data_IF_320075759537
#
_entry.id   IF_320075759537
#
_cell.length_a   1.000
_cell.length_b   1.000
_cell.length_c   1.000
_cell.angle_alpha   90.00
_cell.angle_beta   90.00
_cell.angle_gamma   90.00
#
_symmetry.space_group_name_H-M   'P 1'
#
loop_
_entity.id
_entity.type
_entity.pdbx_description
1 polymer ?
#
# COMPACT_ATOMS: atom_id res chain seq x y z
N UNK A 1 -31.97 9.01 -4.10
CA UNK A 1 -32.41 9.61 -3.06
C UNK A 1 -31.68 8.79 -1.80
N UNK A 2 -31.77 7.73 -1.99
CA UNK A 2 -30.79 6.46 -1.04
C UNK A 2 -29.25 6.47 -0.80
N UNK A 3 -28.32 6.89 -1.66
CA UNK A 3 -27.20 7.26 -1.42
C UNK A 3 -26.57 8.15 -1.16
N UNK A 4 -27.64 9.40 -1.07
CA UNK A 4 -27.16 10.83 -0.29
C UNK A 4 -27.42 11.58 0.99
N UNK A 5 -28.54 10.28 1.69
CA UNK A 5 -28.93 10.46 2.33
C UNK A 5 -28.00 9.58 4.20
N UNK A 6 -27.02 10.48 4.65
CA UNK A 6 -26.16 9.90 5.61
C UNK A 6 -26.99 9.54 6.78
N UNK A 7 -28.22 9.90 7.18
CA UNK A 7 -29.15 9.27 8.16
C UNK A 7 -30.09 8.32 7.57
N UNK A 8 -29.96 8.03 6.56
CA UNK A 8 -31.18 6.89 6.00
C UNK A 8 -30.56 5.46 6.75
N UNK A 9 -31.18 4.65 7.36
CA UNK A 9 -30.94 3.06 7.11
C UNK A 9 -31.91 2.38 6.70
N UNK A 10 -31.65 1.49 6.07
CA UNK A 10 -32.75 0.58 5.74
C UNK A 10 -32.10 -0.88 5.52
N UNK A 11 -33.47 -2.07 6.59
CA UNK A 11 -32.92 -3.16 6.10
C UNK A 11 -33.71 -3.91 6.00
N UNK A 12 -33.84 -4.90 5.08
CA UNK A 12 -35.07 -5.49 4.05
C UNK A 12 -35.78 -4.45 3.52
N UNK A 13 -37.11 -4.51 3.49
CA UNK A 13 -38.26 -3.50 2.91
C UNK A 13 -38.48 -2.40 4.12
N UNK A 14 -38.02 -1.97 4.91
CA UNK A 14 -37.82 -0.67 6.35
C UNK A 14 -36.68 0.37 6.22
N UNK A 15 -37.27 1.26 6.04
CA UNK A 15 -36.14 2.23 5.96
C UNK A 15 -36.62 3.46 7.30
N UNK A 16 -35.60 3.63 8.26
CA UNK A 16 -35.87 4.92 8.84
C UNK A 16 -34.80 6.01 8.90
N UNK A 17 -35.09 6.97 9.39
CA UNK A 17 -33.97 7.81 10.04
C UNK A 17 -33.79 8.03 11.06
N UNK A 18 -32.33 8.15 11.29
CA UNK A 18 -31.63 8.07 12.56
C UNK A 18 -31.01 10.03 13.03
N UNK A 19 -30.78 10.28 13.89
CA UNK A 19 -29.99 11.19 13.91
C UNK A 19 -28.15 10.98 14.48
N UNK A 20 -28.14 9.52 14.06
CA UNK A 20 -26.44 9.35 14.03
C UNK A 20 -26.31 8.97 12.52
N UNK A 21 -25.07 9.59 12.22
CA UNK A 21 -24.48 9.16 10.67
C UNK A 21 -24.64 7.77 10.72
N UNK A 22 -24.81 7.00 9.04
CA UNK A 22 -24.34 5.67 9.19
C UNK A 22 -23.09 5.79 8.55
N UNK A 23 -22.66 4.77 9.63
CA UNK A 23 -20.97 4.51 9.37
C UNK A 23 -20.46 3.93 8.22
N UNK A 24 -21.08 2.91 7.42
CA UNK A 24 -20.72 2.54 5.66
C UNK A 24 -20.95 3.53 4.94
N UNK A 25 -21.92 4.51 4.93
CA UNK A 25 -22.07 5.68 3.94
C UNK A 25 -21.04 6.23 4.57
N UNK A 26 -20.79 6.71 5.84
CA UNK A 26 -19.24 7.74 6.40
C UNK A 26 -18.14 7.14 5.76
N UNK A 27 -18.05 5.60 5.99
CA UNK A 27 -16.72 5.40 5.36
C UNK A 27 -16.73 5.15 3.68
N UNK A 28 -17.56 4.87 3.44
CA UNK A 28 -17.69 5.02 1.21
C UNK A 28 -17.50 6.36 1.16
N UNK A 29 -17.89 7.75 1.68
CA UNK A 29 -17.61 8.82 1.58
C UNK A 29 -16.11 9.78 1.72
N UNK A 30 -15.88 9.13 2.95
CA UNK A 30 -14.32 9.28 3.41
C UNK A 30 -13.17 8.55 2.37
N UNK A 31 -13.63 7.06 2.02
CA UNK A 31 -12.69 6.51 1.41
C UNK A 31 -12.64 7.34 -0.21
N UNK A 32 -13.49 7.92 -0.67
CA UNK A 32 -12.95 8.79 -2.10
C UNK A 32 -12.66 10.06 -1.67
N UNK A 33 -12.23 10.59 -0.72
CA UNK A 33 -11.77 11.80 -0.24
C UNK A 33 -9.65 11.35 0.10
N UNK A 34 -9.65 9.98 0.07
CA UNK A 34 -8.21 9.67 0.64
C UNK A 34 -7.03 10.19 -0.84
N UNK A 35 -6.41 11.02 -0.82
CA UNK A 35 -5.35 11.13 -1.44
C UNK A 35 -4.23 9.78 -1.55
N UNK A 36 -4.02 9.41 -3.28
CA UNK A 36 -3.30 8.38 -3.13
C UNK A 36 -1.84 9.24 -2.95
N UNK A 37 -1.17 10.10 -3.05
CA UNK A 37 -0.11 10.94 -2.75
C UNK A 37 0.20 11.09 -1.64
N UNK A 38 -0.83 11.51 -0.69
CA UNK A 38 -0.66 12.10 0.60
C UNK A 38 -0.88 11.11 1.48
N UNK A 39 -2.24 10.09 1.34
CA UNK A 39 -2.04 9.01 2.31
C UNK A 39 -2.17 7.96 2.00
N UNK A 40 -2.18 7.39 0.68
CA UNK A 40 -1.72 5.95 0.63
C UNK A 40 -0.66 5.84 0.37
N UNK A 41 0.69 6.27 -0.63
CA UNK A 41 1.95 6.12 -0.25
C UNK A 41 2.41 5.64 0.68
N UNK A 42 2.05 6.64 1.51
CA UNK A 42 3.06 6.47 3.20
C UNK A 42 2.66 5.51 3.70
N UNK A 43 1.41 5.82 4.30
CA UNK A 43 0.57 4.11 4.34
C UNK A 43 1.31 3.32 3.77
N UNK A 44 1.09 2.65 2.86
CA UNK A 44 1.65 1.59 1.50
C UNK A 44 3.57 1.12 2.41
N UNK A 45 4.52 2.33 2.16
CA UNK A 45 5.52 2.31 2.49
C UNK A 45 6.04 2.10 3.90
N UNK A 46 5.06 3.06 4.51
CA UNK A 46 5.32 2.16 6.20
C UNK A 46 4.70 0.51 6.38
N UNK A 47 3.52 0.34 5.88
CA UNK A 47 3.86 -1.50 6.15
C UNK A 47 4.15 -2.01 5.29
N UNK A 48 4.75 -1.57 3.77
CA UNK A 48 5.52 -2.57 3.16
C UNK A 48 6.92 -2.66 3.95
N UNK A 49 7.61 -1.59 4.41
CA UNK A 49 9.01 -1.58 5.39
C UNK A 49 8.40 -2.21 6.68
N UNK A 50 7.42 -2.52 7.29
CA UNK A 50 7.25 -3.46 7.94
C UNK A 50 7.12 -4.76 8.28
N UNK A 51 6.60 -5.39 6.77
CA UNK A 51 6.41 -6.75 6.29
C UNK A 51 7.64 -7.31 5.98
N UNK A 52 8.35 -6.62 5.12
CA UNK A 52 9.55 -6.89 4.77
C UNK A 52 11.02 -6.74 5.38
N UNK A 53 11.16 -5.30 6.32
CA UNK A 53 12.20 -5.41 6.72
C UNK A 53 12.41 -6.02 8.44
N UNK A 54 12.34 -7.09 8.42
CA UNK A 54 12.04 -8.07 9.74
C UNK A 54 13.05 -9.34 9.23
N UNK A 55 13.84 -10.02 10.01
CA UNK A 55 14.25 -11.18 9.59
C UNK A 55 14.60 -11.39 8.24
N UNK A 56 15.69 -10.86 7.69
CA UNK A 56 16.12 -10.94 6.38
C UNK A 56 17.41 -10.95 6.46
N UNK A 57 18.46 -11.06 5.63
CA UNK A 57 19.85 -11.56 5.27
C UNK A 57 20.10 -10.48 4.54
N UNK A 58 19.71 -9.54 3.48
CA UNK A 58 20.30 -8.66 3.20
C UNK A 58 21.46 -7.05 3.86
N UNK A 59 21.88 -6.66 2.80
CA UNK A 59 22.76 -5.67 3.68
C UNK A 59 21.81 -4.62 3.76
N UNK A 60 20.24 -4.26 2.77
CA UNK A 60 19.51 -3.20 3.61
C UNK A 60 18.48 -3.69 2.57
N UNK A 61 17.10 -2.96 3.29
CA UNK A 61 15.84 -3.06 2.40
C UNK A 61 15.70 -1.36 1.91
N UNK A 62 15.43 -1.27 0.68
CA UNK A 62 15.35 -0.01 0.34
C UNK A 62 13.56 -0.04 -0.77
N UNK A 63 12.30 0.42 0.38
CA UNK A 63 11.10 0.45 -0.29
C UNK A 63 10.82 1.74 -0.70
N UNK A 64 10.28 1.64 -1.63
CA UNK A 64 10.00 2.95 -2.22
C UNK A 64 10.94 3.89 -2.64
N UNK A 65 12.17 3.68 -2.55
CA UNK A 65 13.20 4.16 -2.58
C UNK A 65 13.57 4.94 -3.92
N UNK A 66 13.61 5.96 -4.12
CA UNK A 66 14.11 7.06 -5.04
C UNK A 66 15.95 6.38 -5.97
N UNK A 67 16.25 6.56 -7.02
CA UNK A 67 17.23 5.21 -7.73
C UNK A 67 18.95 6.36 -6.78
N UNK A 68 18.68 7.99 -6.40
CA UNK A 68 19.49 8.56 -5.92
C UNK A 68 19.77 8.33 -4.46
N UNK A 69 18.76 7.49 -3.85
CA UNK A 69 18.77 7.22 -2.07
C UNK A 69 19.29 5.63 -2.38
N UNK A 70 19.57 4.94 -3.50
CA UNK A 70 19.74 3.60 -3.02
C UNK A 70 21.51 3.64 -3.14
N UNK A 71 22.06 3.31 -2.05
CA UNK A 71 23.38 3.20 -1.90
C UNK A 71 24.58 2.71 -2.97
N UNK A 72 25.18 2.85 -3.30
CA UNK A 72 26.51 2.39 -4.57
C UNK A 72 27.59 2.14 -3.96
N UNK A 73 27.91 1.44 -2.87
CA UNK A 73 28.32 1.13 -1.63
C UNK A 73 29.62 0.16 -1.86
N UNK A 74 31.01 0.14 -1.06
CA UNK A 74 31.81 -1.59 -1.23
C UNK A 74 31.00 -2.15 0.39
N UNK A 75 29.77 -2.27 0.41
CA UNK A 75 29.06 -3.01 1.30
C UNK A 75 29.17 -4.39 1.27
N UNK A 76 28.92 -5.63 1.97
CA UNK A 76 28.95 -6.96 2.08
C UNK A 76 27.51 -7.66 1.77
N UNK A 77 27.46 -8.10 0.47
CA UNK A 77 25.56 -8.38 0.21
C UNK A 77 25.06 -7.96 -0.40
N UNK A 78 23.96 -8.38 -0.99
CA UNK A 78 22.76 -8.09 -1.76
C UNK A 78 22.21 -7.16 -1.09
N UNK A 79 21.22 -5.85 -1.70
CA UNK A 79 20.14 -5.15 -1.60
C UNK A 79 19.09 -5.32 -1.99
N UNK A 80 17.74 -5.54 -0.91
CA UNK A 80 16.47 -5.95 -1.49
C UNK A 80 15.80 -4.16 -1.72
N UNK A 81 15.71 -3.98 -3.31
CA UNK A 81 14.70 -2.93 -3.57
C UNK A 81 13.05 -3.14 -3.58
N UNK A 82 12.67 -2.61 -3.00
CA UNK A 82 11.08 -2.74 -3.19
C UNK A 82 10.70 -1.95 -4.03
N UNK A 83 9.85 -2.35 -4.93
CA UNK A 83 9.44 -1.08 -6.25
C UNK A 83 8.05 -0.70 -5.70
N UNK A 84 7.61 0.49 -5.78
CA UNK A 84 6.46 1.23 -5.72
C UNK A 84 5.13 0.50 -6.35
N UNK A 85 4.00 1.10 -5.87
CA UNK A 85 2.99 0.30 -6.98
C UNK A 85 2.33 0.78 -8.14
N UNK A 86 3.03 1.80 -8.86
CA UNK A 86 3.14 2.19 -9.88
C UNK A 86 4.06 1.53 -11.14
N UNK A 87 4.86 0.46 -10.40
CA UNK A 87 5.86 -0.14 -10.70
C UNK A 87 5.29 -1.77 -11.36
N UNK A 88 4.02 -1.99 -11.38
CA UNK A 88 4.20 -3.27 -11.12
C UNK A 88 4.55 -4.15 -12.56
N UNK A 89 4.62 -5.17 -11.90
CA UNK A 89 5.02 -6.62 -12.84
C UNK A 89 3.69 -6.90 -13.46
N UNK A 90 4.04 -6.99 -14.85
CA UNK A 90 2.88 -8.00 -15.99
C UNK A 90 3.67 -9.14 -17.06
N UNK A 91 3.00 -9.62 -17.16
CA UNK A 91 3.78 -10.63 -18.12
C UNK A 91 3.46 -10.14 -19.50
N UNK A 92 3.49 -8.99 -19.92
CA UNK A 92 3.92 -8.40 -20.88
C UNK A 92 4.87 -7.69 -21.04
N UNK A 93 5.23 -7.75 -23.03
CA UNK A 93 6.62 -7.44 -23.05
C UNK A 93 6.75 -5.76 -22.76
N UNK A 94 6.20 -5.16 -22.29
CA UNK A 94 5.50 -3.43 -21.49
C UNK A 94 5.71 -3.26 -20.29
N UNK A 95 6.54 -4.40 -19.54
CA UNK A 95 6.47 -3.99 -17.91
C UNK A 95 7.26 -2.79 -17.10
N UNK A 96 6.35 -2.07 -16.43
CA UNK A 96 6.72 -1.30 -16.06
C UNK A 96 7.99 -1.43 -14.58
N UNK A 97 7.54 -2.56 -14.26
CA UNK A 97 8.52 -3.33 -13.12
C UNK A 97 9.77 -3.39 -13.79
N UNK A 98 10.31 -3.95 -14.99
CA UNK A 98 11.55 -4.36 -15.49
C UNK A 98 11.96 -2.92 -16.09
N UNK A 99 11.48 -1.36 -16.24
CA UNK A 99 11.80 -0.30 -16.68
C UNK A 99 12.33 0.22 -15.46
N UNK A 100 11.55 0.29 -14.25
CA UNK A 100 12.08 0.73 -13.13
C UNK A 100 13.25 0.37 -12.01
N UNK A 101 13.22 -1.01 -12.30
CA UNK A 101 14.22 -1.76 -11.98
C UNK A 101 15.64 -1.43 -12.87
N UNK A 102 15.79 -1.46 -13.77
CA UNK A 102 16.51 -1.39 -14.74
C UNK A 102 17.16 0.02 -14.94
N UNK A 103 16.04 1.48 -14.46
CA UNK A 103 16.53 2.69 -14.33
C UNK A 103 17.41 2.86 -12.98
N UNK A 104 16.93 2.01 -11.99
CA UNK A 104 17.86 1.93 -10.59
C UNK A 104 19.31 1.42 -10.79
N UNK A 105 18.67 0.02 -10.95
CA UNK A 105 19.91 -0.54 -11.64
C UNK A 105 21.44 -0.05 -12.34
N UNK A 106 20.99 0.64 -13.29
CA UNK A 106 21.88 1.11 -14.03
C UNK A 106 22.63 2.38 -13.13
N UNK A 107 21.44 3.46 -12.57
CA UNK A 107 22.19 4.72 -12.49
C UNK A 107 21.77 5.27 -10.88
N UNK A 108 22.75 5.80 -9.94
CA UNK A 108 22.04 6.49 -9.09
C UNK A 108 21.86 7.79 -8.76
N UNK A 109 20.39 8.11 -8.62
CA UNK A 109 20.46 9.52 -9.94
C UNK A 109 20.86 9.68 -11.09
N UNK A 110 21.55 10.91 -11.04
CA UNK A 110 21.98 11.11 -12.37
C UNK A 110 23.58 10.50 -13.07
N UNK A 111 23.89 9.83 -11.97
CA UNK A 111 25.14 8.90 -11.99
C UNK A 111 25.43 7.68 -12.11
N UNK A 112 25.95 7.04 -13.24
CA UNK A 112 26.21 5.64 -13.60
C UNK A 112 26.45 4.66 -11.76
N UNK A 113 25.88 3.29 -11.96
CA UNK A 113 26.01 2.87 -10.84
C UNK A 113 27.01 1.92 -10.98
N UNK A 114 28.00 1.56 -10.04
CA UNK A 114 28.93 0.84 -10.40
C UNK A 114 28.90 -0.66 -9.93
N UNK A 115 27.88 -0.75 -8.70
CA UNK A 115 27.95 -2.36 -8.22
C UNK A 115 26.16 -2.72 -8.75
N UNK A 116 26.12 -2.70 -9.71
CA UNK A 116 25.16 -3.32 -10.53
C UNK A 116 24.35 -4.74 -10.24
N UNK A 117 25.17 -5.58 -10.34
CA UNK A 117 25.01 -6.94 -9.33
C UNK A 117 24.80 -7.34 -7.55
N UNK A 118 24.75 -6.08 -7.26
CA UNK A 118 24.43 -5.83 -5.56
C UNK A 118 22.63 -6.11 -5.37
N UNK A 119 21.91 -5.56 -6.43
CA UNK A 119 20.85 -5.27 -6.43
C UNK A 119 19.41 -6.20 -6.77
N UNK A 120 18.75 -6.78 -5.76
CA UNK A 120 17.38 -7.51 -6.26
C UNK A 120 16.29 -6.75 -5.89
N UNK A 121 15.57 -6.68 -6.95
CA UNK A 121 13.99 -5.76 -6.32
C UNK A 121 13.02 -6.95 -6.57
N UNK A 122 11.93 -6.71 -5.84
CA UNK A 122 10.46 -6.91 -5.34
C UNK A 122 9.74 -6.23 -6.34
N UNK A 123 9.30 -6.44 -6.90
CA UNK A 123 8.26 -5.76 -7.58
C UNK A 123 6.62 -6.29 -7.84
N UNK A 124 5.55 -5.24 -7.33
CA UNK A 124 4.48 -5.61 -7.22
C UNK A 124 3.67 -6.38 -8.21
N UNK A 125 2.85 -7.13 -8.72
CA UNK A 125 1.80 -7.97 -9.10
C UNK A 125 0.92 -7.07 -9.47
N UNK A 126 0.98 -6.51 -11.00
CA UNK A 126 0.04 -5.55 -11.50
C UNK A 126 -1.89 -5.75 -11.60
N UNK A 127 -2.34 -6.82 -11.31
CA UNK A 127 -3.47 -7.48 -11.45
C UNK A 127 -3.57 -6.97 -9.97
N UNK A 128 -2.87 -7.42 -8.69
CA UNK A 128 -3.08 -7.33 -7.19
C UNK A 128 -3.08 -5.55 -6.86
N UNK A 129 -2.30 -4.99 -7.27
CA UNK A 129 -1.92 -3.48 -6.97
C UNK A 129 -3.30 -2.60 -6.74
N UNK A 130 -5.00 -2.52 -7.85
CA UNK A 130 -5.84 -2.02 -7.25
C UNK A 130 -6.78 -2.49 -6.08
N UNK A 131 -6.80 -3.65 -6.37
CA UNK A 131 -7.74 -3.96 -4.40
C UNK A 131 -6.51 -3.98 -3.69
N UNK A 132 -5.28 -3.79 -3.78
CA UNK A 132 -4.44 -3.58 -2.46
C UNK A 132 -4.73 -2.01 -2.23
N UNK A 133 -4.72 -1.12 -3.42
CA UNK A 133 -5.02 0.51 -3.22
C UNK A 133 -6.56 0.66 -2.54
N UNK A 134 -7.73 0.21 -3.05
CA UNK A 134 -9.07 0.02 -2.47
C UNK A 134 -8.46 -0.56 -0.78
N UNK A 135 -7.97 -1.43 -0.90
CA UNK A 135 -8.27 -2.39 0.58
C UNK A 135 -7.68 -1.32 1.43
N UNK A 136 -6.25 -0.41 1.44
CA UNK A 136 -6.05 0.41 1.88
C UNK A 136 -7.07 1.66 1.84
N UNK A 137 -7.37 2.87 1.36
CA UNK A 137 -9.20 3.61 1.14
C UNK A 137 -9.17 3.15 2.78
N UNK A 138 -9.81 1.46 2.42
CA UNK A 138 -11.11 1.37 2.83
C UNK A 138 -10.50 1.35 4.80
N UNK A 139 -9.08 0.91 5.03
CA UNK A 139 -8.55 0.94 6.25
C UNK A 139 -8.59 2.19 6.83
N UNK A 140 -8.01 3.33 6.18
CA UNK A 140 -7.73 4.44 6.79
C UNK A 140 -8.78 5.48 6.70
N UNK A 141 -9.98 5.12 6.17
CA UNK A 141 -11.29 5.47 6.25
C UNK A 141 -11.80 4.97 7.69
N UNK A 142 -12.27 3.72 8.19
CA UNK A 142 -12.35 3.26 8.96
C UNK A 142 -11.27 3.85 10.02
N UNK A 143 -9.88 3.99 10.11
CA UNK A 143 -9.19 4.92 10.68
C UNK A 143 -9.46 5.82 11.64
N UNK A 144 -9.68 6.96 10.24
CA UNK A 144 -10.54 8.26 10.59
C UNK A 144 -11.85 7.97 11.45
N UNK A 145 -12.80 7.21 11.27
CA UNK A 145 -14.06 7.03 12.11
C UNK A 145 -13.76 7.10 12.71
N UNK A 146 -12.97 5.63 13.36
CA UNK A 146 -12.59 5.56 14.79
C UNK A 146 -11.96 6.59 15.48
N UNK A 147 -11.41 7.56 14.89
CA UNK A 147 -10.27 8.43 15.78
C UNK A 147 -11.69 9.75 16.14
N UNK A 148 -12.10 9.94 14.93
CA UNK A 148 -13.50 11.29 15.43
C UNK A 148 -14.57 10.55 16.11
N UNK A 149 -14.94 9.33 16.76
CA UNK A 149 -15.81 8.70 17.72
C UNK A 149 -15.17 8.81 18.47
N UNK A 150 -13.76 8.38 18.53
CA UNK A 150 -13.22 8.71 20.10
C UNK A 150 -12.96 10.16 20.85
N UNK A 151 -12.65 10.89 19.51
CA UNK A 151 -12.47 13.00 19.59
C UNK A 151 -14.08 13.13 19.75
N UNK A 152 -15.39 12.60 19.83
CA UNK A 152 -16.16 12.84 19.71
C UNK A 152 -16.83 13.61 18.59
N UNK A 153 -16.27 14.20 17.80
CA UNK A 153 -16.16 14.90 16.71
C UNK A 153 -17.55 14.03 15.85
N UNK A 154 -17.97 13.13 15.85
CA UNK A 154 -18.48 12.52 15.32
C UNK A 154 -19.57 11.76 16.27
N UNK A 155 -20.54 12.00 16.20
CA UNK A 155 -21.87 11.71 17.74
C UNK A 155 -21.96 10.03 17.54
N UNK A 156 -21.35 8.92 18.09
CA UNK A 156 -21.82 7.76 17.84
C UNK A 156 -21.82 7.08 19.25
N UNK A 157 -22.47 6.36 19.73
CA UNK A 157 -22.13 5.41 21.16
C UNK A 157 -21.51 4.29 21.33
N UNK A 158 -21.12 3.73 21.99
CA UNK A 158 -19.44 2.67 22.38
C UNK A 158 -20.29 1.34 21.57
N UNK A 159 -21.59 1.38 20.97
CA UNK A 159 -21.52 -0.33 20.70
C UNK A 159 -21.10 0.15 19.06
N UNK A 160 -21.51 1.19 18.43
CA UNK A 160 -21.07 1.59 17.06
C UNK A 160 -19.58 2.12 16.99
N UNK A 161 -18.71 2.26 18.38
CA UNK A 161 -17.53 2.40 18.38
C UNK A 161 -16.87 1.28 18.35
N UNK A 162 -17.22 0.53 18.94
CA UNK A 162 -16.53 -0.85 19.08
C UNK A 162 -16.90 -1.93 17.67
N UNK A 163 -17.81 -1.56 16.56
CA UNK A 163 -18.16 -1.86 15.94
C UNK A 163 -16.99 -1.49 14.58
N UNK A 164 -17.11 -0.17 14.79
CA UNK A 164 -15.90 0.71 13.99
C UNK A 164 -14.41 -0.20 14.25
N UNK A 165 -13.98 -0.05 15.52
CA UNK A 165 -12.74 -0.49 15.40
C UNK A 165 -12.90 -2.35 15.19
N UNK A 166 -13.58 -2.74 15.24
CA UNK A 166 -13.30 -4.68 14.68
C UNK A 166 -13.31 -4.50 12.85
N UNK A 167 -14.32 -2.98 12.25
CA UNK A 167 -14.33 -3.02 10.95
C UNK A 167 -12.63 -2.73 10.53
N UNK A 168 -12.20 -1.56 11.42
CA UNK A 168 -10.52 -1.34 11.42
C UNK A 168 -10.05 -2.60 11.37
N UNK A 169 -9.76 -3.17 12.54
CA UNK A 169 -8.72 -4.16 12.41
C UNK A 169 -8.69 -5.20 11.33
N UNK A 170 -10.21 -5.24 11.30
CA UNK A 170 -10.74 -6.44 9.89
C UNK A 170 -9.82 -5.86 8.73
N UNK A 171 -9.96 -4.77 8.29
CA UNK A 171 -9.14 -4.06 7.32
C UNK A 171 -7.79 -4.45 7.48
N UNK A 172 -7.08 -3.84 8.37
CA UNK A 172 -6.11 -3.95 9.01
C UNK A 172 -5.45 -5.21 8.31
N UNK A 173 -5.93 -6.19 8.93
CA UNK A 173 -5.54 -7.78 8.41
C UNK A 173 -5.65 -7.90 7.13
N UNK A 174 -6.89 -8.11 6.48
CA UNK A 174 -6.72 -8.02 4.70
C UNK A 174 -5.95 -6.96 4.50
N UNK A 175 -5.47 -5.72 4.58
CA UNK A 175 -4.41 -5.27 4.20
C UNK A 175 -2.81 -5.65 4.38
N UNK A 176 -2.64 -6.43 5.67
CA UNK A 176 -1.26 -7.23 5.35
C UNK A 176 -1.43 -8.64 4.99
N UNK A 177 -2.27 -8.91 4.37
CA UNK A 177 -2.49 -9.97 3.68
C UNK A 177 -1.95 -9.88 2.37
N UNK A 178 -2.89 -8.77 2.11
CA UNK A 178 -2.65 -8.14 0.24
C UNK A 178 -1.06 -7.86 -0.21
N UNK A 179 -0.64 -7.15 1.22
CA UNK A 179 0.77 -6.76 1.25
C UNK A 179 1.47 -7.95 0.36
N UNK A 180 1.24 -9.04 1.60
CA UNK A 180 2.17 -10.07 0.70
C UNK A 180 2.41 -10.95 -0.32
N UNK A 181 0.87 -10.58 -0.93
CA UNK A 181 0.06 -10.87 -2.26
C UNK A 181 0.28 -10.32 -3.22
N UNK A 182 0.76 -8.93 -2.91
CA UNK A 182 0.78 -8.03 -3.93
C UNK A 182 2.40 -7.93 -4.63
N UNK A 183 3.33 -8.17 -3.78
CA UNK A 183 4.89 -8.13 -3.88
C UNK A 183 5.19 -9.22 -3.93
N UNK A 184 5.36 -10.17 -4.82
CA UNK A 184 5.91 -11.77 -4.75
C UNK A 184 6.46 -11.74 -6.39
N UNK A 185 7.36 -10.86 -7.41
CA UNK A 185 8.38 -11.23 -8.25
C UNK A 185 9.65 -10.54 -7.98
N UNK A 186 10.14 -11.06 -8.02
CA UNK A 186 11.43 -11.20 -7.85
C UNK A 186 12.42 -11.38 -9.13
N UNK A 187 13.42 -10.05 -9.21
CA UNK A 187 13.88 -9.77 -10.57
C UNK A 187 15.26 -9.52 -10.13
N UNK A 188 16.29 -10.13 -10.76
CA UNK A 188 17.41 -9.83 -10.49
C UNK A 188 18.46 -9.83 -11.38
N UNK A 189 19.52 -9.31 -11.75
CA UNK A 189 20.33 -9.39 -13.00
C UNK A 189 21.07 -10.03 -12.98
N UNK A 190 21.48 -10.45 -14.29
CA UNK A 190 21.80 -12.09 -15.16
C UNK A 190 22.67 -11.28 -16.07
N UNK A 191 23.81 -11.61 -15.36
CA UNK A 191 25.43 -11.66 -16.52
C UNK A 191 25.04 -12.40 -17.67
N UNK A 192 25.07 -11.58 -19.07
CA UNK A 192 25.16 -12.38 -20.72
C UNK A 192 26.58 -12.48 -20.36
N UNK A 193 27.06 -13.63 -20.65
CA UNK A 193 28.00 -13.94 -21.06
C UNK A 193 28.36 -14.03 -22.64
N UNK A 194 28.78 -13.04 -23.25
CA UNK A 194 28.90 -12.70 -24.39
C UNK A 194 29.74 -13.93 -24.79
N UNK A 195 29.73 -14.94 -25.76
CA UNK A 195 31.12 -15.83 -26.04
C UNK A 195 31.81 -14.90 -26.93
#
# INVERSE_FOLDING_TARGET
LRDRLHYLYAEQDRYWLDTKPNLRREMESRKQNISERDDLIPLLKDRVSRVFGRNHQFSGIHVFTPSADVPDDYGTGPRLVVLPTNAGYSRTDTNQAFSEAEKILRNRGDQPRQKQNRLIFLAPDFDVVSRLKEQARIYLAWRSIVADIESGTLNQDLSHLNQSKRSRDGADQSLTQLIRETWKWLLAPVEDFVK
#
